data_IF_836685938991
#
_entry.id   IF_836685938991
#
_cell.length_a   1.000
_cell.length_b   1.000
_cell.length_c   1.000
_cell.angle_alpha   90.00
_cell.angle_beta   90.00
_cell.angle_gamma   90.00
#
_symmetry.space_group_name_H-M   'P 1'
#
loop_
_entity.id
_entity.type
_entity.pdbx_description
1 polymer ?
#
# COMPACT_ATOMS: atom_id res chain seq x y z
N UNK A 1 38.76 -70.97 12.52
CA UNK A 1 38.10 -70.50 11.87
C UNK A 1 37.26 -69.44 12.53
N UNK A 2 37.52 -67.82 12.16
CA UNK A 2 36.79 -66.91 12.63
C UNK A 2 35.66 -66.80 11.38
N UNK A 3 34.55 -65.98 12.12
CA UNK A 3 33.48 -65.69 11.09
C UNK A 3 33.11 -64.14 11.96
N UNK A 4 33.39 -63.30 11.42
CA UNK A 4 33.30 -61.94 11.62
C UNK A 4 31.78 -61.68 11.53
N UNK A 5 31.45 -60.75 12.74
CA UNK A 5 29.87 -60.21 12.94
C UNK A 5 29.63 -59.09 11.74
N UNK A 6 28.06 -58.73 11.40
CA UNK A 6 27.62 -58.29 10.56
C UNK A 6 27.50 -56.68 11.18
N UNK A 7 27.74 -55.43 10.52
CA UNK A 7 27.60 -54.54 11.17
C UNK A 7 26.69 -53.23 10.51
N UNK A 8 25.87 -53.13 10.75
CA UNK A 8 24.26 -52.33 10.86
C UNK A 8 24.79 -50.86 9.99
N UNK A 9 24.07 -50.60 8.72
CA UNK A 9 24.35 -49.21 8.10
C UNK A 9 22.71 -48.47 8.67
N UNK A 10 22.68 -47.31 9.70
CA UNK A 10 21.97 -46.49 9.70
C UNK A 10 22.07 -45.29 8.95
N UNK A 11 21.28 -45.05 8.02
CA UNK A 11 21.26 -44.21 6.95
C UNK A 11 20.83 -42.51 8.03
N UNK A 12 21.93 -42.09 7.75
CA UNK A 12 21.61 -40.55 8.34
C UNK A 12 21.27 -39.94 7.62
N UNK A 13 20.41 -39.21 7.58
CA UNK A 13 19.96 -37.94 6.39
C UNK A 13 20.56 -36.66 7.08
N UNK A 14 20.98 -35.93 6.06
CA UNK A 14 21.48 -34.55 6.68
C UNK A 14 20.38 -33.52 6.96
N UNK A 15 19.82 -33.65 7.47
CA UNK A 15 19.54 -32.18 7.82
C UNK A 15 19.81 -31.29 7.92
N UNK A 16 20.09 -30.31 6.84
CA UNK A 16 20.79 -29.45 6.47
C UNK A 16 20.21 -27.91 7.22
N UNK A 17 20.53 -27.98 8.82
CA UNK A 17 19.75 -26.86 9.59
C UNK A 17 20.81 -25.57 9.05
N UNK A 18 20.51 -25.19 7.94
CA UNK A 18 20.77 -23.74 7.89
C UNK A 18 20.58 -22.13 8.86
N UNK A 19 21.22 -22.96 10.02
CA UNK A 19 20.80 -21.76 11.16
C UNK A 19 21.26 -20.00 10.35
N UNK A 20 20.73 -19.59 9.86
CA UNK A 20 20.98 -18.25 9.83
C UNK A 20 20.45 -17.51 11.02
N UNK A 21 21.82 -17.54 11.63
CA UNK A 21 22.40 -16.41 12.55
C UNK A 21 21.62 -15.45 11.89
N UNK A 22 20.93 -14.50 11.56
CA UNK A 22 20.68 -13.03 11.26
C UNK A 22 20.59 -12.70 13.07
N UNK A 23 22.03 -12.13 13.39
CA UNK A 23 21.82 -11.36 14.69
C UNK A 23 21.46 -10.13 14.54
N UNK A 24 19.79 -9.87 13.95
CA UNK A 24 18.94 -8.58 14.22
C UNK A 24 19.78 -7.91 15.29
N UNK A 25 20.40 -6.89 15.38
CA UNK A 25 20.87 -5.75 16.17
C UNK A 25 19.25 -5.35 16.33
N UNK A 26 18.74 -5.20 17.68
CA UNK A 26 17.92 -3.96 17.75
C UNK A 26 18.43 -2.66 17.39
N UNK A 27 18.34 -2.87 16.28
CA UNK A 27 18.03 -0.51 16.02
C UNK A 27 17.07 -0.46 16.54
N UNK A 28 16.95 -0.22 18.03
CA UNK A 28 16.10 0.72 18.31
C UNK A 28 16.12 2.26 17.68
N UNK A 29 16.55 2.36 16.42
CA UNK A 29 16.56 3.71 16.09
C UNK A 29 15.66 4.34 16.98
N UNK A 30 15.97 5.78 17.62
CA UNK A 30 15.80 7.37 17.01
C UNK A 30 16.47 7.32 15.75
N UNK A 31 15.58 7.02 14.31
CA UNK A 31 16.30 6.89 13.44
C UNK A 31 15.56 8.57 12.76
N UNK A 32 16.31 9.11 12.74
CA UNK A 32 16.36 11.07 12.38
C UNK A 32 15.50 10.88 10.95
N UNK A 33 14.52 10.55 10.54
CA UNK A 33 13.49 11.32 10.08
C UNK A 33 13.13 12.48 10.59
N UNK A 34 13.70 13.71 10.85
CA UNK A 34 13.10 15.00 11.26
C UNK A 34 11.39 14.63 10.81
N UNK A 35 10.55 14.43 12.23
CA UNK A 35 9.09 14.93 11.61
C UNK A 35 8.77 16.50 11.90
N UNK A 36 9.78 17.20 10.62
CA UNK A 36 9.49 18.49 10.66
C UNK A 36 8.42 19.08 10.56
N UNK A 37 7.93 19.89 11.05
CA UNK A 37 6.37 20.54 11.43
C UNK A 37 6.76 21.32 10.13
N UNK A 38 6.10 21.31 9.08
CA UNK A 38 5.96 22.25 7.81
C UNK A 38 5.37 23.34 8.19
N UNK A 39 5.86 24.58 9.01
CA UNK A 39 5.58 25.56 9.18
C UNK A 39 5.54 26.21 7.78
N UNK A 40 4.63 26.27 6.76
CA UNK A 40 4.91 26.85 5.75
C UNK A 40 3.76 26.99 4.41
N UNK A 41 3.71 28.04 3.79
CA UNK A 41 2.60 27.68 2.89
C UNK A 41 4.14 26.96 1.28
N UNK A 42 4.66 27.08 1.39
CA UNK A 42 6.01 26.53 0.90
C UNK A 42 6.88 25.88 0.83
N UNK A 43 7.31 24.54 0.73
CA UNK A 43 8.30 23.94 0.70
C UNK A 43 9.28 23.82 -1.03
N UNK A 44 10.49 24.29 -0.66
CA UNK A 44 11.50 24.09 -1.67
C UNK A 44 12.87 23.45 -1.51
N UNK A 45 13.30 22.20 -1.72
CA UNK A 45 14.51 22.09 -1.71
C UNK A 45 15.19 21.68 -2.70
N UNK A 46 16.52 21.39 -3.07
CA UNK A 46 17.31 21.53 -4.03
C UNK A 46 17.72 20.57 -4.54
N UNK A 47 17.20 18.88 -4.03
CA UNK A 47 17.13 17.78 -4.75
C UNK A 47 16.16 16.97 -4.06
N UNK A 48 14.68 17.43 -4.42
CA UNK A 48 13.72 17.01 -4.19
C UNK A 48 13.10 16.01 -5.46
N UNK A 49 13.43 14.63 -5.22
CA UNK A 49 12.79 13.71 -6.09
C UNK A 49 11.24 13.60 -6.61
N UNK A 50 10.79 14.40 -5.69
CA UNK A 50 9.33 14.34 -6.07
C UNK A 50 8.85 15.55 -7.03
N UNK A 51 9.25 15.99 -7.70
CA UNK A 51 8.97 16.89 -9.13
C UNK A 51 8.92 16.82 -10.13
N UNK A 52 10.22 15.08 -10.26
CA UNK A 52 10.99 14.63 -11.55
C UNK A 52 10.41 13.35 -12.07
N UNK A 53 9.12 12.71 -12.12
CA UNK A 53 8.79 11.62 -12.35
C UNK A 53 9.56 11.77 -14.14
N UNK A 54 10.58 10.78 -13.97
CA UNK A 54 11.16 10.15 -14.86
C UNK A 54 10.90 9.77 -15.93
N UNK A 55 9.11 9.02 -15.68
CA UNK A 55 8.97 8.02 -16.71
C UNK A 55 7.52 8.36 -16.72
N UNK A 56 6.65 8.17 -17.94
CA UNK A 56 5.40 8.02 -18.47
C UNK A 56 4.34 7.59 -17.40
N UNK A 57 5.41 6.50 -16.80
CA UNK A 57 4.61 5.63 -16.19
C UNK A 57 3.49 5.45 -14.49
N UNK A 58 2.34 5.48 -14.65
CA UNK A 58 1.51 5.66 -13.10
C UNK A 58 2.10 4.34 -12.37
N UNK A 59 2.65 3.61 -12.49
CA UNK A 59 3.13 2.61 -11.17
C UNK A 59 4.08 3.13 -11.13
N UNK A 60 5.34 4.39 -11.18
CA UNK A 60 6.38 4.64 -10.62
C UNK A 60 6.98 5.03 -8.97
N UNK A 61 5.47 5.47 -8.70
CA UNK A 61 5.42 5.65 -7.16
C UNK A 61 5.22 4.74 -6.49
N UNK A 62 5.53 3.50 -6.78
CA UNK A 62 5.46 2.18 -6.61
C UNK A 62 3.54 1.70 -5.78
N UNK A 63 2.94 2.24 -6.54
CA UNK A 63 1.86 2.32 -6.23
C UNK A 63 1.19 1.18 -7.52
N UNK A 64 0.20 0.28 -6.71
CA UNK A 64 -0.56 -0.96 -7.79
C UNK A 64 -2.12 -0.01 -7.57
N UNK A 65 -2.60 -0.35 -8.53
CA UNK A 65 -4.09 -0.39 -8.96
C UNK A 65 -5.06 -1.90 -8.90
N UNK A 66 -4.54 -2.81 -7.91
CA UNK A 66 -4.69 -4.27 -8.20
C UNK A 66 -6.37 -3.64 -7.28
N UNK A 67 -7.00 -4.39 -7.82
CA UNK A 67 -8.46 -4.67 -7.15
C UNK A 67 -9.03 -2.98 -7.67
N UNK A 68 -8.17 -1.90 -8.39
CA UNK A 68 -9.47 -0.61 -8.21
C UNK A 68 -10.13 -1.21 -9.59
N UNK A 69 -11.45 -0.16 -9.39
CA UNK A 69 -12.47 -0.12 -10.11
C UNK A 69 -13.06 0.95 -10.61
N UNK A 70 -13.88 1.24 -11.74
CA UNK A 70 -14.06 2.10 -11.81
C UNK A 70 -15.36 2.71 -11.08
N UNK A 71 -16.03 3.79 -11.03
CA UNK A 71 -17.28 4.47 -10.36
C UNK A 71 -16.97 4.02 -9.13
N UNK A 72 -16.34 4.38 -8.11
CA UNK A 72 -16.46 4.40 -6.63
C UNK A 72 -17.41 4.58 -5.99
N UNK A 73 -18.32 4.26 -4.94
CA UNK A 73 -19.58 5.40 -4.63
C UNK A 73 -18.65 6.41 -3.86
N UNK A 74 -18.91 7.76 -3.91
CA UNK A 74 -19.41 8.85 -3.14
C UNK A 74 -19.67 8.07 -1.94
N UNK A 75 -18.46 8.25 -0.59
CA UNK A 75 -18.61 7.94 1.03
C UNK A 75 -18.04 8.51 1.87
N UNK A 76 -18.16 9.18 2.86
CA UNK A 76 -17.53 10.08 3.60
C UNK A 76 -16.69 8.56 4.65
N UNK A 77 -17.01 7.41 4.00
CA UNK A 77 -15.93 6.20 5.11
C UNK A 77 -15.58 5.22 4.15
N UNK A 78 -14.29 5.07 4.22
CA UNK A 78 -13.66 3.86 3.52
C UNK A 78 -13.61 2.88 4.67
N UNK A 79 -14.54 1.44 4.03
CA UNK A 79 -14.30 0.58 5.26
C UNK A 79 -14.99 0.98 6.32
N UNK A 80 -16.21 0.88 6.49
CA UNK A 80 -17.34 1.49 7.72
C UNK A 80 -16.39 0.69 8.90
N UNK A 81 -16.38 0.95 9.94
CA UNK A 81 -15.82 0.56 11.23
C UNK A 81 -16.71 -0.29 11.39
N UNK A 82 -18.10 -0.04 11.81
CA UNK A 82 -18.85 -0.67 12.94
C UNK A 82 -19.38 -1.94 12.09
N UNK A 83 -19.22 -2.30 10.63
CA UNK A 83 -18.68 -3.76 9.99
C UNK A 83 -18.03 -4.67 10.65
N UNK A 84 -16.95 -4.03 11.11
CA UNK A 84 -15.59 -4.87 11.00
C UNK A 84 -14.90 -5.14 12.86
N UNK A 85 -16.04 -4.65 13.50
CA UNK A 85 -15.84 -4.73 15.15
C UNK A 85 -15.22 -6.07 15.80
N UNK A 86 -16.04 -7.19 14.81
CA UNK A 86 -15.73 -8.48 15.32
C UNK A 86 -14.63 -9.22 13.98
N UNK A 87 -14.45 -8.96 13.37
CA UNK A 87 -13.44 -9.22 12.18
C UNK A 87 -11.94 -9.16 12.20
N UNK A 88 -11.53 -10.28 12.14
CA UNK A 88 -9.94 -10.79 12.13
C UNK A 88 -9.07 -9.62 11.58
N UNK A 89 -8.62 -8.68 12.22
CA UNK A 89 -7.55 -8.18 11.78
C UNK A 89 -5.77 -8.75 11.48
N UNK A 90 -5.74 -8.97 10.19
CA UNK A 90 -4.65 -10.10 9.69
C UNK A 90 -3.61 -9.10 9.30
N UNK A 91 -2.36 -9.16 10.08
CA UNK A 91 -1.24 -8.37 9.84
C UNK A 91 0.19 -9.27 9.49
N UNK A 92 1.05 -9.45 8.37
CA UNK A 92 2.32 -9.50 7.75
C UNK A 92 3.62 -9.29 8.36
N UNK A 93 4.30 -9.53 9.30
CA UNK A 93 5.08 -8.84 9.64
C UNK A 93 6.29 -9.76 9.20
N UNK A 94 6.16 -10.61 8.51
CA UNK A 94 7.04 -11.50 7.99
C UNK A 94 6.75 -11.87 6.17
N UNK A 95 6.72 -12.44 5.19
CA UNK A 95 6.31 -12.48 4.06
C UNK A 95 5.02 -14.19 4.04
N UNK A 96 6.17 -14.92 4.60
CA UNK A 96 5.16 -16.03 5.12
C UNK A 96 4.42 -16.65 6.20
N UNK A 97 4.54 -14.79 6.86
CA UNK A 97 3.54 -15.47 8.53
C UNK A 97 2.59 -14.22 8.59
N UNK A 98 1.35 -14.36 8.85
CA UNK A 98 0.25 -13.52 9.45
C UNK A 98 0.19 -13.80 10.45
N UNK A 99 -0.03 -12.60 11.52
CA UNK A 99 -0.50 -12.49 12.58
C UNK A 99 -2.12 -12.11 12.53
N UNK A 100 -2.71 -12.82 13.24
CA UNK A 100 -4.68 -12.14 13.39
C UNK A 100 -4.57 -11.58 15.43
N UNK A 101 -5.35 -10.35 14.95
CA UNK A 101 -6.03 -9.77 16.13
C UNK A 101 -7.56 -9.39 16.44
N UNK A 102 -8.30 -8.88 17.24
CA UNK A 102 -9.21 -8.59 17.06
C UNK A 102 -9.60 -7.44 18.43
N UNK A 103 -10.05 -6.57 18.18
CA UNK A 103 -10.67 -5.67 17.32
C UNK A 103 -9.88 -5.20 16.16
N UNK A 104 -10.13 -5.00 14.61
CA UNK A 104 -8.81 -4.57 13.65
C UNK A 104 -8.90 -2.91 14.30
N UNK A 105 -8.05 -2.45 14.84
CA UNK A 105 -7.72 -0.84 14.77
C UNK A 105 -8.82 -0.05 13.71
N UNK A 106 -9.40 1.74 14.26
CA UNK A 106 -10.47 2.73 13.86
C UNK A 106 -8.80 3.18 12.92
N UNK A 107 -8.77 4.18 11.92
CA UNK A 107 -8.22 5.00 11.25
C UNK A 107 -8.39 5.93 11.08
N UNK A 108 -8.50 7.03 11.47
CA UNK A 108 -8.50 9.06 11.26
C UNK A 108 -7.80 8.73 10.47
N UNK A 109 -7.63 9.30 9.24
CA UNK A 109 -6.60 9.51 7.74
C UNK A 109 -7.11 11.07 7.44
N UNK A 110 -5.93 11.76 7.63
CA UNK A 110 -6.29 13.18 7.05
C UNK A 110 -4.76 13.75 6.03
N UNK A 111 -5.26 14.14 5.27
CA UNK A 111 -4.18 13.86 4.22
C UNK A 111 -3.54 15.66 3.32
N UNK A 112 -2.85 15.96 3.41
CA UNK A 112 -2.46 17.58 3.08
C UNK A 112 -2.23 17.32 1.58
N UNK A 113 -2.27 17.65 0.41
CA UNK A 113 -2.07 17.70 -0.88
C UNK A 113 -1.52 19.32 -1.27
N UNK A 114 0.10 18.67 -1.88
CA UNK A 114 0.87 19.92 -2.14
C UNK A 114 0.75 19.92 -3.63
N UNK A 115 0.87 20.65 -4.26
CA UNK A 115 1.49 20.93 -5.60
C UNK A 115 2.87 21.15 -6.35
N UNK A 116 3.34 20.47 -6.57
CA UNK A 116 5.13 20.13 -6.89
C UNK A 116 5.62 20.77 -8.24
N UNK A 117 6.04 21.82 -8.46
CA UNK A 117 6.86 22.17 -9.98
C UNK A 117 7.97 21.93 -9.96
N UNK A 118 8.41 21.47 -10.95
CA UNK A 118 10.13 21.48 -11.34
C UNK A 118 10.33 22.97 -11.92
N UNK A 119 11.60 23.34 -11.31
CA UNK A 119 12.00 24.76 -11.34
C UNK A 119 13.60 24.53 -12.02
N UNK A 120 12.78 24.68 -13.63
CA UNK A 120 14.20 23.85 -14.81
C UNK A 120 15.20 24.79 -14.46
N UNK A 121 14.93 25.97 -14.58
CA UNK A 121 15.92 27.30 -14.42
C UNK A 121 17.14 26.88 -12.52
N UNK A 122 16.26 27.24 -11.96
CA UNK A 122 16.77 27.01 -10.71
C UNK A 122 17.45 25.55 -10.20
N UNK A 123 16.81 24.55 -10.83
CA UNK A 123 17.08 23.11 -10.39
C UNK A 123 16.70 22.35 -9.26
N UNK A 124 15.48 23.53 -8.89
CA UNK A 124 14.98 23.50 -7.54
C UNK A 124 13.67 22.65 -7.52
N UNK A 125 13.05 22.11 -6.72
CA UNK A 125 11.85 21.16 -6.73
C UNK A 125 10.80 22.84 -5.49
N UNK A 126 9.82 22.83 -5.88
CA UNK A 126 9.14 24.29 -5.21
C UNK A 126 7.71 23.07 -5.44
N UNK A 127 7.18 22.87 -3.78
CA UNK A 127 5.43 22.12 -3.63
C UNK A 127 5.33 23.59 -2.86
N UNK A 128 3.83 23.92 -3.35
CA UNK A 128 3.14 24.69 -2.63
C UNK A 128 1.63 24.14 -2.26
N UNK A 129 0.74 24.40 -1.02
CA UNK A 129 -0.52 23.81 -0.59
C UNK A 129 -1.45 24.32 -2.10
N UNK A 130 -2.31 22.66 -2.19
CA UNK A 130 -2.45 22.69 -2.89
C UNK A 130 -3.97 23.30 -3.32
N UNK A 131 -4.59 24.81 -4.21
CA UNK A 131 -5.31 25.60 -3.51
C UNK A 131 -6.65 25.13 -5.02
N UNK A 132 -6.00 24.02 -5.69
CA UNK A 132 -7.64 23.96 -6.89
C UNK A 132 -8.62 22.51 -6.49
N UNK A 133 -9.28 22.45 -6.91
CA UNK A 133 -10.41 21.04 -6.09
C UNK A 133 -9.65 19.65 -6.89
N UNK A 134 -9.40 18.95 -6.04
CA UNK A 134 -9.01 17.79 -6.76
C UNK A 134 -10.37 16.62 -6.08
N UNK A 135 -9.95 15.24 -7.16
CA UNK A 135 -10.58 13.53 -6.78
C UNK A 135 -10.00 13.05 -6.14
N UNK A 136 -9.95 12.10 -5.31
CA UNK A 136 -9.36 11.43 -4.68
C UNK A 136 -9.90 10.22 -4.73
N UNK A 137 -9.84 9.11 -5.42
CA UNK A 137 -10.08 7.50 -5.29
C UNK A 137 -9.77 6.80 -4.31
N UNK A 138 -9.95 6.63 -2.93
CA UNK A 138 -9.52 5.32 -2.08
C UNK A 138 -10.09 4.17 -2.35
N UNK A 139 -8.78 3.26 -2.12
CA UNK A 139 -9.53 2.11 -1.52
C UNK A 139 -8.37 1.03 -0.60
N UNK A 140 -8.75 0.10 -0.42
CA UNK A 140 -8.54 -0.45 0.39
C UNK A 140 -8.44 -2.36 0.48
N UNK A 141 -7.87 -3.41 1.28
CA UNK A 141 -8.10 -4.31 1.49
C UNK A 141 -9.06 -3.99 2.78
N UNK A 142 -9.95 -5.29 2.80
CA UNK A 142 -10.88 -5.44 4.56
C UNK A 142 -9.63 -5.69 5.42
N UNK A 143 -10.15 -5.72 6.60
CA UNK A 143 -8.95 -6.29 7.96
C UNK A 143 -8.38 -7.79 7.89
N UNK A 144 -9.55 -8.83 7.17
CA UNK A 144 -8.49 -9.78 6.63
C UNK A 144 -7.67 -9.99 5.50
N UNK A 145 -7.54 -9.12 5.03
CA UNK A 145 -6.51 -9.10 3.89
C UNK A 145 -7.43 -9.11 2.49
N UNK A 146 -8.31 -9.07 2.39
CA UNK A 146 -9.66 -9.36 1.25
C UNK A 146 -9.83 -8.11 0.16
N UNK A 147 -9.82 -8.50 -0.80
CA UNK A 147 -10.29 -6.24 -1.65
C UNK A 147 -11.66 -7.40 -1.86
N UNK A 148 -12.95 -5.85 -1.72
CA UNK A 148 -14.18 -6.61 -2.26
C UNK A 148 -14.39 -6.47 -3.53
N UNK A 149 -13.57 -6.01 -4.37
CA UNK A 149 -13.88 -5.07 -5.62
C UNK A 149 -13.30 -7.06 -6.43
N UNK A 150 -12.60 -7.72 -5.97
CA UNK A 150 -12.25 -8.83 -6.50
C UNK A 150 -13.04 -9.84 -6.28
N UNK A 151 -14.08 -9.97 -5.48
CA UNK A 151 -14.92 -10.65 -4.74
C UNK A 151 -16.58 -10.58 -5.83
N UNK A 152 -16.84 -11.28 -6.33
CA UNK A 152 -18.88 -10.87 -6.77
C UNK A 152 -19.00 -11.47 -5.83
N UNK A 153 -19.52 -10.57 -4.97
CA UNK A 153 -20.43 -10.77 -3.49
C UNK A 153 -21.63 -9.45 -3.33
N UNK A 154 -22.30 -9.44 -2.45
CA UNK A 154 -23.05 -8.47 -2.05
C UNK A 154 -22.62 -7.31 -1.22
N UNK A 155 -21.44 -7.53 -0.98
CA UNK A 155 -20.64 -6.31 -0.54
C UNK A 155 -19.64 -5.60 -1.67
N UNK A 156 -19.96 -5.34 -2.71
CA UNK A 156 -19.50 -4.78 -3.84
C UNK A 156 -19.15 -3.31 -3.50
N UNK A 157 -18.03 -2.68 -3.80
CA UNK A 157 -17.29 -1.30 -3.56
C UNK A 157 -17.49 -1.55 -2.21
N UNK A 158 -17.49 -2.55 -1.08
CA UNK A 158 -17.14 -2.02 0.58
C UNK A 158 -15.35 -1.66 0.51
N UNK A 159 -14.94 -0.94 1.36
CA UNK A 159 -13.91 -0.71 1.63
C UNK A 159 -13.16 0.46 0.11
N UNK A 160 -14.05 1.20 -0.07
CA UNK A 160 -13.32 2.20 -1.15
C UNK A 160 -14.85 3.33 -1.16
N UNK A 161 -14.16 4.34 -1.43
CA UNK A 161 -14.86 5.72 -1.85
C UNK A 161 -14.15 6.57 -2.60
N UNK A 162 -15.38 7.53 -3.11
CA UNK A 162 -14.64 8.59 -3.95
C UNK A 162 -14.95 9.57 -3.15
N UNK A 163 -13.46 10.63 -2.75
CA UNK A 163 -13.66 11.71 -2.25
C UNK A 163 -13.89 13.24 -2.83
N UNK A 164 -14.17 14.20 -3.08
CA UNK A 164 -14.28 15.03 -3.72
C UNK A 164 -13.78 16.32 -2.69
N UNK A 165 -12.72 16.67 -3.22
CA UNK A 165 -11.75 18.26 -2.13
C UNK A 165 -12.00 19.55 -3.02
N UNK A 166 -12.41 20.55 -2.37
CA UNK A 166 -12.26 21.81 -3.11
C UNK A 166 -10.73 22.12 -2.48
N UNK A 167 -9.85 21.62 -2.37
CA UNK A 167 -8.64 22.46 -1.46
C UNK A 167 -7.80 21.54 -0.87
N UNK A 168 -6.85 22.09 -0.45
CA UNK A 168 -5.59 21.48 0.39
C UNK A 168 -5.15 20.72 1.12
N UNK A 169 -6.68 19.64 1.56
CA UNK A 169 -6.75 18.37 2.00
C UNK A 169 -7.90 17.68 1.88
N UNK A 170 -7.64 16.46 2.09
CA UNK A 170 -9.09 15.57 2.63
C UNK A 170 -8.95 14.58 3.44
N UNK A 171 -9.62 14.05 4.09
CA UNK A 171 -10.17 13.18 5.03
C UNK A 171 -10.95 12.49 5.18
N UNK A 172 -11.00 11.02 5.94
CA UNK A 172 -11.65 10.15 5.97
C UNK A 172 -11.80 9.38 7.29
N UNK A 173 -12.46 8.42 8.01
CA UNK A 173 -12.58 7.25 8.42
C UNK A 173 -12.50 6.29 7.83
N UNK A 174 -11.84 5.34 8.16
CA UNK A 174 -11.29 3.78 7.90
C UNK A 174 -11.42 2.60 8.72
N UNK A 175 -10.90 1.35 8.78
CA UNK A 175 -10.18 0.43 9.91
C UNK A 175 -8.97 0.16 8.85
N UNK A 176 -8.27 -0.43 9.89
CA UNK A 176 -6.65 -0.99 9.54
C UNK A 176 -7.10 -1.94 8.51
N UNK A 177 -6.13 -1.92 6.91
CA UNK A 177 -6.18 -2.66 6.14
C UNK A 177 -5.50 -3.78 6.69
N UNK A 178 -5.85 -4.99 6.13
CA UNK A 178 -5.18 -6.54 6.63
C UNK A 178 -3.97 -6.70 5.43
N UNK A 179 -2.80 -7.53 5.97
CA UNK A 179 -2.01 -7.44 4.89
C UNK A 179 -2.64 -8.79 4.29
N UNK A 180 -2.67 -8.61 2.68
CA UNK A 180 -2.93 -9.30 1.21
C UNK A 180 -1.71 -9.79 1.06
N UNK A 181 -2.28 -11.37 0.44
CA UNK A 181 -1.17 -12.45 -0.03
C UNK A 181 -1.43 -12.26 -1.71
N UNK A 182 -1.15 -13.09 -2.05
CA UNK A 182 -0.91 -12.78 -3.59
C UNK A 182 -1.83 -12.53 -4.54
N UNK A 183 -2.75 -13.48 -3.97
CA UNK A 183 -4.21 -13.49 -4.42
C UNK A 183 -5.32 -12.24 -4.27
N UNK A 184 -4.89 -11.31 -3.95
CA UNK A 184 -6.01 -10.58 -3.44
C UNK A 184 -6.89 -10.68 -2.00
N UNK A 185 -7.60 -11.87 -2.13
CA UNK A 185 -8.55 -12.76 -1.95
C UNK A 185 -9.31 -13.37 -2.47
N UNK A 186 -8.91 -13.55 -4.11
CA UNK A 186 -9.21 -14.04 -4.69
C UNK A 186 -9.15 -15.91 -4.60
N UNK A 187 -8.44 -16.47 -3.93
CA UNK A 187 -8.31 -18.39 -3.83
C UNK A 187 -9.53 -18.90 -3.24
N UNK A 188 -9.64 -19.86 -3.24
CA UNK A 188 -10.93 -20.86 -2.75
C UNK A 188 -11.40 -20.40 -1.22
N UNK A 189 -13.26 -20.25 -1.31
CA UNK A 189 -13.58 -19.78 0.18
C UNK A 189 -13.09 -18.13 0.58
N UNK A 190 -12.54 -17.13 -0.49
CA UNK A 190 -12.12 -16.02 -0.49
C UNK A 190 -11.14 -16.24 0.67
N UNK A 191 -10.05 -16.97 0.55
CA UNK A 191 -8.75 -17.01 1.18
C UNK A 191 -8.01 -16.02 0.34
N UNK A 192 -6.41 -16.29 1.18
CA UNK A 192 -5.68 -15.38 0.62
C UNK A 192 -3.98 -16.29 1.00
N UNK A 193 -3.33 -16.28 -0.37
CA UNK A 193 -1.59 -17.15 -0.05
C UNK A 193 -0.96 -16.25 -0.24
N UNK A 194 0.04 -16.76 0.82
CA UNK A 194 1.30 -16.62 0.99
C UNK A 194 2.36 -16.56 -0.31
N UNK A 195 2.94 -15.29 -0.86
CA UNK A 195 3.78 -14.10 0.18
C UNK A 195 2.96 -13.22 0.42
N UNK A 196 2.83 -12.61 1.33
CA UNK A 196 2.19 -12.16 2.21
C UNK A 196 3.04 -10.51 2.33
N UNK A 197 2.11 -9.25 1.68
CA UNK A 197 2.94 -8.39 1.82
C UNK A 197 2.53 -7.00 3.35
N UNK A 198 2.61 -5.97 3.30
CA UNK A 198 2.21 -4.92 4.11
C UNK A 198 0.73 -4.53 3.85
N UNK A 199 -0.16 -4.13 4.28
CA UNK A 199 -1.39 -3.41 4.70
C UNK A 199 -1.16 -2.27 4.15
N UNK A 200 -2.19 -2.01 3.05
CA UNK A 200 -1.57 -1.09 2.23
C UNK A 200 -3.46 0.26 2.12
N UNK A 201 -3.39 1.20 2.37
CA UNK A 201 -4.26 2.08 1.47
C UNK A 201 -4.00 2.62 -0.03
N UNK A 202 -4.57 2.19 -0.75
CA UNK A 202 -4.59 3.13 -2.35
C UNK A 202 -5.08 4.29 -2.58
N UNK A 203 -4.09 5.14 -2.66
CA UNK A 203 -5.21 6.77 -3.01
C UNK A 203 -4.75 6.38 -4.98
N UNK A 204 -5.41 6.97 -5.43
CA UNK A 204 -5.80 7.43 -7.06
C UNK A 204 -5.99 8.91 -7.26
N UNK A 205 -5.14 9.53 -7.14
CA UNK A 205 -5.77 11.15 -7.21
C UNK A 205 -5.75 12.15 -8.98
N UNK A 206 -6.57 12.86 -8.58
CA UNK A 206 -6.96 13.26 -10.01
C UNK A 206 -7.24 14.97 -10.07
N UNK A 207 -6.52 15.81 -11.23
CA UNK A 207 -6.24 17.20 -11.11
C UNK A 207 -6.43 17.74 -12.61
N UNK A 208 -6.96 18.83 -13.11
CA UNK A 208 -7.22 19.64 -13.87
C UNK A 208 -5.60 19.63 -14.44
N UNK A 209 -4.76 19.96 -13.67
CA UNK A 209 -3.28 20.75 -13.58
C UNK A 209 -2.17 19.41 -13.34
N UNK A 210 -2.57 18.35 -12.57
CA UNK A 210 -1.33 17.43 -12.11
C UNK A 210 -1.91 16.48 -12.90
N UNK A 211 -0.98 15.50 -12.80
CA UNK A 211 -0.58 14.38 -13.63
C UNK A 211 -1.37 13.03 -12.53
N UNK A 212 -2.16 12.21 -13.19
CA UNK A 212 -3.02 11.25 -12.26
C UNK A 212 -1.90 10.48 -11.65
N UNK A 213 -2.34 10.66 -9.80
CA UNK A 213 -0.99 9.61 -9.37
C UNK A 213 -1.73 8.63 -8.66
N UNK A 214 -0.94 7.65 -8.46
CA UNK A 214 -1.52 6.39 -7.79
C UNK A 214 -0.54 6.07 -6.82
N UNK A 215 -0.92 5.71 -5.77
CA UNK A 215 0.26 5.90 -4.15
C UNK A 215 -0.75 4.58 -3.21
N UNK A 216 0.36 3.99 -3.28
CA UNK A 216 -0.01 2.87 -2.01
C UNK A 216 0.96 3.36 -0.71
N UNK A 217 0.29 3.42 0.21
CA UNK A 217 0.53 3.78 1.59
C UNK A 217 0.88 3.09 2.79
N UNK A 218 1.57 2.06 2.98
CA UNK A 218 1.51 1.35 3.91
C UNK A 218 1.55 1.68 5.22
N UNK A 219 0.70 0.65 6.24
CA UNK A 219 -0.02 1.30 7.10
C UNK A 219 0.17 0.11 8.07
N UNK A 220 1.31 -0.42 8.76
CA UNK A 220 1.93 -1.87 9.16
C UNK A 220 1.62 -1.20 11.06
N UNK A 221 0.91 -1.35 11.36
CA UNK A 221 -0.38 -0.88 12.88
C UNK A 221 0.06 -2.26 13.44
N UNK A 222 1.30 -2.04 14.87
CA UNK A 222 1.34 -2.87 15.97
C UNK A 222 -0.05 -3.47 16.20
N UNK A 223 -0.49 -4.52 16.51
CA UNK A 223 -1.54 -4.89 17.11
C UNK A 223 -2.09 -4.51 18.98
N UNK A 224 -1.10 -4.44 19.52
CA UNK A 224 -0.97 -4.09 20.82
C UNK A 224 -0.73 -2.73 20.74
N UNK A 225 0.31 -2.03 20.90
CA UNK A 225 0.71 -0.84 20.78
C UNK A 225 0.19 0.36 19.73
N UNK A 226 -0.59 -0.30 18.61
CA UNK A 226 -0.93 0.65 18.01
C UNK A 226 -0.06 1.55 17.15
N UNK A 227 1.05 1.56 17.55
CA UNK A 227 2.58 2.07 16.88
C UNK A 227 2.75 1.65 15.39
N UNK A 228 3.25 2.92 14.25
CA UNK A 228 3.55 2.70 13.39
C UNK A 228 4.57 1.36 13.12
N UNK A 229 4.84 0.53 12.56
CA UNK A 229 5.82 -0.30 12.13
C UNK A 229 6.79 -0.42 10.66
N UNK A 230 7.57 -1.12 10.17
CA UNK A 230 8.01 -0.89 9.08
C UNK A 230 8.12 -2.26 8.58
N UNK A 231 7.64 -2.47 7.48
CA UNK A 231 7.90 -4.27 6.90
C UNK A 231 8.92 -4.12 6.76
N UNK A 232 10.27 -4.73 7.36
CA UNK A 232 11.20 -4.72 6.87
C UNK A 232 11.61 -5.96 6.12
N UNK A 233 10.92 -6.81 5.54
CA UNK A 233 10.98 -7.42 4.11
C UNK A 233 11.10 -7.11 3.02
N UNK A 234 11.48 -7.38 1.83
CA UNK A 234 11.33 -7.23 0.56
C UNK A 234 9.68 -7.29 0.64
N UNK A 235 8.75 -6.63 -0.69
CA UNK A 235 7.69 -7.88 -0.98
C UNK A 235 7.92 -8.62 -1.82
N UNK A 236 7.67 -9.77 -1.32
CA UNK A 236 8.34 -10.99 -2.27
C UNK A 236 7.27 -11.34 -3.14
N UNK A 237 5.76 -10.43 -3.17
CA UNK A 237 4.68 -10.75 -3.73
C UNK A 237 5.19 -10.09 -5.36
N UNK A 238 6.14 -9.31 -5.31
CA UNK A 238 6.85 -8.99 -6.78
C UNK A 238 7.04 -7.20 -6.44
N UNK A 239 7.40 -6.78 -7.64
CA UNK A 239 7.81 -5.21 -7.77
C UNK A 239 6.23 -4.80 -8.21
N UNK A 240 5.31 -5.68 -8.69
CA UNK A 240 3.97 -5.39 -9.29
C UNK A 240 2.90 -5.03 -7.50
N UNK A 241 3.81 -5.13 -6.22
CA UNK A 241 2.99 -4.69 -4.82
C UNK A 241 3.81 -3.57 -4.10
N UNK A 242 4.88 -3.34 -4.24
CA UNK A 242 5.59 -2.53 -3.78
C UNK A 242 7.20 -2.33 -4.44
N UNK A 243 7.07 -1.21 -4.94
CA UNK A 243 8.53 -1.00 -5.49
C UNK A 243 9.70 -0.27 -4.53
N UNK A 244 10.64 -1.38 -4.25
CA UNK A 244 11.08 -0.71 -3.33
C UNK A 244 11.60 0.43 -3.10
N UNK A 245 11.29 1.26 -2.08
CA UNK A 245 11.95 2.70 -1.80
C UNK A 245 12.75 3.11 -2.82
N UNK A 246 11.35 3.50 -3.61
CA UNK A 246 11.94 4.99 -4.45
C UNK A 246 12.36 5.58 -3.83
N UNK A 247 13.43 6.47 -4.09
CA UNK A 247 13.99 7.42 -3.11
C UNK A 247 13.28 8.97 -2.74
N UNK A 248 12.20 8.68 -4.20
CA UNK A 248 10.93 9.90 -4.37
C UNK A 248 10.06 9.95 -3.59
N UNK A 249 10.32 9.82 -2.28
CA UNK A 249 8.48 9.81 -1.71
C UNK A 249 7.43 10.72 -1.77
N UNK A 250 6.90 10.37 -2.79
CA UNK A 250 5.40 11.15 -3.19
C UNK A 250 4.20 11.17 -2.54
N UNK A 251 4.50 10.70 -0.77
CA UNK A 251 3.92 11.44 0.31
C UNK A 251 5.14 11.11 1.88
N UNK A 252 4.39 11.21 2.46
CA UNK A 252 5.36 11.60 3.72
C UNK A 252 4.23 11.33 4.43
N UNK A 253 4.03 10.34 5.65
CA UNK A 253 3.69 10.65 7.32
C UNK A 253 4.19 11.63 8.38
N UNK A 254 3.22 12.84 7.86
CA UNK A 254 3.73 13.22 9.14
C UNK A 254 3.17 13.53 10.45
N UNK A 255 2.31 12.67 11.08
CA UNK A 255 1.61 12.35 12.40
C UNK A 255 1.42 11.10 12.00
N UNK A 256 1.35 10.30 13.62
CA UNK A 256 1.45 9.25 14.11
C UNK A 256 0.96 9.48 15.51
N UNK A 257 -0.31 9.28 15.39
CA UNK A 257 -1.01 9.51 17.16
C UNK A 257 -2.20 7.87 17.47
N UNK A 258 -1.46 7.60 18.47
CA UNK A 258 -2.03 6.18 18.42
C UNK A 258 -2.89 6.26 19.77
N UNK A 259 -3.97 6.00 19.78
CA UNK A 259 -4.99 5.96 20.95
C UNK A 259 -6.02 4.70 21.60
N UNK A 260 -4.88 3.95 22.06
CA UNK A 260 -4.92 2.61 22.82
C UNK A 260 -6.48 2.76 23.61
N UNK A 261 -6.93 3.45 23.99
CA UNK A 261 -8.21 3.54 24.97
C UNK A 261 -9.57 3.57 23.90
N UNK A 262 -9.18 3.73 22.81
CA UNK A 262 -10.35 3.71 21.91
C UNK A 262 -10.56 2.87 20.46
N UNK A 263 -9.29 2.24 20.78
CA UNK A 263 -8.09 1.68 19.81
C UNK A 263 -8.38 2.06 18.42
N UNK A 264 -8.11 3.29 18.39
CA UNK A 264 -7.84 4.10 17.16
C UNK A 264 -6.79 5.02 17.20
N UNK A 265 -5.99 4.80 15.46
CA UNK A 265 -5.06 5.78 15.17
C UNK A 265 -5.27 7.22 14.31
N UNK A 266 -4.54 8.11 14.63
CA UNK A 266 -4.82 9.53 13.81
C UNK A 266 -3.57 9.54 12.88
N UNK A 267 -3.63 9.28 11.34
CA UNK A 267 -2.30 9.46 10.92
C UNK A 267 -2.61 10.64 9.88
N UNK A 268 -1.72 11.25 9.61
CA UNK A 268 -1.79 12.75 9.24
C UNK A 268 -0.35 12.65 7.46
N UNK A 269 -1.11 12.78 6.48
CA UNK A 269 0.00 12.57 5.62
C UNK A 269 0.24 14.19 4.26
N UNK A 270 1.48 14.19 4.00
CA UNK A 270 1.54 14.95 3.18
C UNK A 270 1.55 14.21 1.74
N UNK A 271 0.99 14.99 0.90
CA UNK A 271 0.97 13.84 -0.45
C UNK A 271 1.36 14.76 -1.84
N UNK A 272 2.23 14.61 -2.37
CA UNK A 272 3.12 15.82 -3.17
C UNK A 272 2.38 15.42 -4.80
N UNK A 273 1.91 16.24 -5.34
CA UNK A 273 1.18 15.76 -6.61
C UNK A 273 2.56 16.67 -7.64
N UNK A 274 3.35 16.12 -8.63
CA UNK A 274 3.89 16.75 -9.60
C UNK A 274 2.62 17.43 -10.81
N UNK A 275 2.85 18.71 -10.85
CA UNK A 275 2.43 19.57 -12.49
C UNK A 275 1.60 18.83 -13.26
N UNK A 276 1.43 19.19 -13.96
CA UNK A 276 1.41 18.43 -15.52
C UNK A 276 2.18 18.76 -16.73
N UNK A 277 3.49 18.59 -17.07
CA UNK A 277 4.26 19.22 -17.97
C UNK A 277 3.51 19.01 -19.28
N UNK A 278 3.22 19.77 -20.10
CA UNK A 278 2.36 20.13 -21.59
C UNK A 278 2.76 18.99 -22.45
N UNK A 279 3.88 17.68 -22.31
CA UNK A 279 4.61 17.25 -23.38
C UNK A 279 4.25 15.84 -22.74
N UNK A 280 3.88 15.43 -21.70
CA UNK A 280 3.47 14.13 -21.54
C UNK A 280 1.99 13.34 -21.24
N UNK A 281 1.85 12.24 -22.21
CA UNK A 281 0.75 11.79 -22.07
C UNK A 281 0.00 11.31 -20.57
N UNK A 282 -1.34 11.02 -20.70
CA UNK A 282 -2.01 10.89 -19.70
C UNK A 282 -2.06 9.14 -19.32
N UNK A 283 -1.27 9.16 -18.12
CA UNK A 283 -1.40 7.66 -18.03
C UNK A 283 -2.10 7.03 -17.93
N UNK A 284 -2.76 5.82 -18.80
CA UNK A 284 -3.69 4.72 -18.68
C UNK A 284 -3.32 3.55 -17.37
N UNK A 285 -4.77 3.42 -16.50
CA UNK A 285 -4.15 2.55 -15.82
C UNK A 285 -4.17 0.61 -16.47
N UNK A 286 -4.27 0.81 -17.81
CA UNK A 286 -4.41 -0.38 -18.79
C UNK A 286 -3.35 -0.21 -19.62
N UNK A 287 -2.16 -1.02 -18.90
CA UNK A 287 -0.96 -0.48 -20.03
C UNK A 287 -0.60 -2.47 -20.67
N UNK A 288 -1.37 -2.19 -22.13
CA UNK A 288 -1.09 -3.23 -22.72
C UNK A 288 0.09 -4.07 -23.21
N UNK A 289 1.24 -3.18 -22.71
CA UNK A 289 2.60 -4.04 -22.95
C UNK A 289 3.21 -4.80 -22.07
N UNK A 290 2.05 -4.64 -20.80
CA UNK A 290 2.21 -5.82 -19.32
C UNK A 290 1.20 -6.73 -19.26
N UNK A 291 0.14 -6.68 -20.25
CA UNK A 291 -0.95 -7.69 -19.94
C UNK A 291 -0.61 -9.05 -20.83
N UNK A 292 -0.34 -9.79 -20.35
CA UNK A 292 -0.33 -11.71 -20.16
C UNK A 292 0.82 -11.96 -19.73
N UNK A 293 1.97 -11.20 -18.99
CA UNK A 293 2.79 -11.72 -18.14
C UNK A 293 2.12 -11.64 -16.56
N UNK A 294 2.55 -13.01 -15.84
CA UNK A 294 2.01 -13.26 -14.63
C UNK A 294 2.37 -11.59 -13.85
N UNK A 295 3.08 -10.49 -13.76
CA UNK A 295 3.10 -9.55 -12.90
C UNK A 295 2.12 -8.57 -13.48
N UNK A 296 1.37 -8.15 -14.40
CA UNK A 296 0.42 -7.91 -14.83
C UNK A 296 -0.83 -7.80 -14.27
N UNK A 297 -1.09 -9.37 -14.09
CA UNK A 297 -2.19 -9.54 -12.74
C UNK A 297 -2.57 -8.84 -11.70
N UNK A 298 -1.33 -8.37 -11.16
CA UNK A 298 -1.10 -7.93 -9.77
C UNK A 298 -0.57 -5.86 -9.89
N UNK A 299 -0.31 -5.78 -11.05
CA UNK A 299 -0.06 -4.63 -11.10
C UNK A 299 -1.16 -3.39 -11.41
N UNK A 300 -1.84 -4.03 -12.43
CA UNK A 300 -3.12 -3.23 -13.07
C UNK A 300 -4.38 -3.72 -12.76
N UNK A 301 -5.79 -2.95 -12.81
CA UNK A 301 -6.86 -2.99 -12.21
C UNK A 301 -7.02 -3.96 -12.77
N UNK A 302 -7.40 -6.01 -12.50
CA UNK A 302 -8.21 -6.90 -13.00
C UNK A 302 -9.18 -6.63 -13.46
N UNK A 303 -10.16 -6.12 -12.51
CA UNK A 303 -11.62 -5.62 -12.69
C UNK A 303 -11.81 -4.46 -13.61
N UNK A 304 -10.89 -3.68 -14.16
CA UNK A 304 -10.84 -3.08 -15.43
C UNK A 304 -10.86 -3.77 -16.43
N UNK A 305 -9.15 -3.82 -16.42
CA UNK A 305 -7.99 -4.47 -17.51
C UNK A 305 -8.62 -5.55 -18.07
N UNK A 306 -8.62 -6.36 -17.40
CA UNK A 306 -8.56 -8.03 -18.20
C UNK A 306 -10.29 -8.74 -16.83
N UNK A 307 -11.83 -8.19 -17.20
CA UNK A 307 -12.27 -8.89 -16.27
C UNK A 307 -13.13 -10.25 -16.17
N UNK A 308 -12.53 -10.64 -16.83
CA UNK A 308 -12.77 -12.29 -17.92
C UNK A 308 -11.97 -13.00 -16.98
N UNK A 309 -10.53 -12.45 -16.36
CA UNK A 309 -9.51 -13.28 -15.45
C UNK A 309 -10.42 -13.35 -14.07
N UNK A 310 -11.69 -12.45 -13.75
CA UNK A 310 -12.22 -13.25 -12.83
C UNK A 310 -13.36 -14.24 -12.48
N UNK A 311 -13.57 -14.68 -13.95
CA UNK A 311 -14.45 -15.83 -14.32
C UNK A 311 -13.62 -17.18 -13.80
N UNK A 312 -12.15 -17.20 -13.62
CA UNK A 312 -11.50 -18.32 -13.05
C UNK A 312 -11.71 -18.37 -11.87
N UNK A 313 -11.63 -17.67 -11.04
CA UNK A 313 -11.85 -18.19 -9.59
C UNK A 313 -13.27 -18.40 -9.52
N UNK A 314 -13.57 -19.10 -8.63
CA UNK A 314 -14.86 -19.67 -7.68
C UNK A 314 -14.57 -19.48 -6.69
N UNK A 315 -15.62 -17.88 -6.52
CA UNK A 315 -15.81 -17.19 -5.40
C UNK A 315 -17.08 -16.96 -4.59
#
# INVERSE_FOLDING_TARGET
>A
MIVLTSCKWILLAPFAFLSFLLIGAEETCEAGGVCGSIEGQRICETRVSHCRPSSSSLYRNGGTAQAYKTDSPEKENVCEPAKYSATSYKTASWAFRRTSSKPAPTLKVKAHVWSCQDDIEASNCCCELMEDPFKVEVWQTRPDGSYASLQKRKDDGDCRATILSNGTFFGFETVAPGSTGILGGLGPSGRDYMPYGPPVIHFLISSDNHRLTLLDVPLLIDRHSLNYSYFNWPDLRGSAWVRGKVIDEAYQISEWKPETKSNQVIVELNIFLPKRDSFVEDASLCQADITGLPISFFLEPIAECTPSVLDFFEL
#
